data_IF_586228098977
#
_entry.id   IF_586228098977
#
_cell.length_a   1.000
_cell.length_b   1.000
_cell.length_c   1.000
_cell.angle_alpha   90.00
_cell.angle_beta   90.00
_cell.angle_gamma   90.00
#
_symmetry.space_group_name_H-M   'P 1'
#
loop_
_entity.id
_entity.type
_entity.pdbx_description
1 polymer ?
#
# COMPACT_ATOMS: atom_id res chain seq x y z
N UNK A 1 21.66 10.90 -2.79
CA UNK A 1 22.32 12.11 -1.54
C UNK A 1 21.36 13.21 -0.71
N UNK A 2 22.00 13.61 0.32
CA UNK A 2 20.95 14.98 1.08
C UNK A 2 20.60 15.58 0.37
N UNK A 3 20.98 16.22 -0.51
CA UNK A 3 20.45 16.56 -1.81
C UNK A 3 18.87 16.30 -2.20
N UNK A 4 18.95 15.39 -2.24
CA UNK A 4 17.50 14.61 -2.93
C UNK A 4 16.82 14.47 -1.88
N UNK A 5 17.02 14.35 -0.63
CA UNK A 5 15.60 14.64 0.49
C UNK A 5 15.05 15.74 0.06
N UNK A 6 15.60 17.03 0.00
CA UNK A 6 15.17 18.62 0.11
C UNK A 6 14.94 19.00 1.72
N UNK A 7 15.50 18.51 2.58
CA UNK A 7 14.93 18.40 4.28
C UNK A 7 14.49 20.13 4.41
N UNK A 8 15.32 20.92 3.94
CA UNK A 8 15.30 22.43 4.35
C UNK A 8 14.33 23.05 3.73
N UNK A 9 13.46 22.46 2.29
CA UNK A 9 12.36 23.28 2.49
C UNK A 9 11.02 21.69 2.76
N UNK A 10 11.38 20.71 3.00
CA UNK A 10 10.40 19.94 3.30
C UNK A 10 9.83 19.94 4.76
N UNK A 11 10.86 20.03 5.86
CA UNK A 11 10.44 20.17 6.94
C UNK A 11 9.50 21.27 7.10
N UNK A 12 10.37 22.45 6.90
CA UNK A 12 9.12 23.58 7.40
C UNK A 12 7.70 24.09 6.36
N UNK A 13 7.66 22.89 5.27
CA UNK A 13 6.23 22.96 5.22
C UNK A 13 5.07 21.44 6.08
N UNK A 14 6.41 20.56 6.36
CA UNK A 14 5.31 19.50 7.40
C UNK A 14 4.99 20.13 8.80
N UNK A 15 6.04 21.18 8.78
CA UNK A 15 5.49 21.64 10.24
C UNK A 15 4.31 22.23 10.28
N UNK A 16 4.59 23.44 9.39
CA UNK A 16 3.48 24.21 8.96
C UNK A 16 1.87 23.63 8.68
N UNK A 17 2.00 22.26 7.69
CA UNK A 17 1.08 21.46 7.88
C UNK A 17 0.47 20.77 8.88
N UNK A 18 1.09 20.19 9.54
CA UNK A 18 0.50 19.62 11.45
C UNK A 18 0.82 20.66 12.00
N UNK A 19 0.63 21.82 12.66
CA UNK A 19 0.12 22.72 12.94
C UNK A 19 -1.04 23.52 12.60
N UNK A 20 -1.23 23.26 11.08
CA UNK A 20 -2.48 23.94 10.48
C UNK A 20 -3.88 23.01 10.89
N UNK A 21 -3.47 21.58 10.87
CA UNK A 21 -4.42 20.50 11.17
C UNK A 21 -4.44 20.45 12.30
N UNK A 22 -3.99 20.84 13.72
CA UNK A 22 -3.65 20.12 14.98
C UNK A 22 -4.60 21.92 15.24
N UNK A 23 -4.48 22.85 14.75
CA UNK A 23 -5.43 24.35 15.30
C UNK A 23 -6.68 24.40 14.64
N UNK A 24 -6.80 24.56 13.20
CA UNK A 24 -7.84 24.71 12.54
C UNK A 24 -8.50 23.24 11.90
N UNK A 25 -8.23 21.72 12.29
CA UNK A 25 -8.96 20.49 11.89
C UNK A 25 -10.19 20.40 12.71
N UNK A 26 -11.03 20.20 12.00
CA UNK A 26 -12.49 19.82 11.84
C UNK A 26 -12.50 18.17 12.24
N UNK A 27 -13.52 17.83 12.66
CA UNK A 27 -13.97 16.37 13.38
C UNK A 27 -14.55 16.10 11.78
N UNK A 28 -13.94 14.52 11.62
CA UNK A 28 -14.33 14.07 9.97
C UNK A 28 -15.90 13.75 10.29
N UNK A 29 -16.51 13.75 8.71
CA UNK A 29 -17.72 13.57 8.55
C UNK A 29 -18.14 12.20 9.16
N UNK A 30 -19.21 12.17 9.60
CA UNK A 30 -20.11 10.99 10.23
C UNK A 30 -20.63 10.16 9.46
N UNK A 31 -21.24 10.75 8.09
CA UNK A 31 -21.98 10.01 7.05
C UNK A 31 -21.17 9.26 6.01
N UNK A 32 -21.00 8.31 5.58
CA UNK A 32 -20.36 7.71 4.31
C UNK A 32 -19.86 8.79 3.41
N UNK A 33 -18.70 9.00 3.13
CA UNK A 33 -18.10 10.01 1.89
C UNK A 33 -17.06 9.48 1.22
N UNK A 34 -16.69 10.18 0.04
CA UNK A 34 -15.70 9.55 -0.64
C UNK A 34 -14.41 9.94 -0.34
N UNK A 35 -13.35 9.38 -0.46
CA UNK A 35 -11.98 9.27 0.42
C UNK A 35 -11.19 9.37 -0.98
N UNK A 36 -10.48 10.24 -1.18
CA UNK A 36 -9.23 10.65 -1.95
C UNK A 36 -8.41 10.47 -1.29
N UNK A 37 -7.62 9.43 -1.88
CA UNK A 37 -6.31 9.11 -0.77
C UNK A 37 -5.13 9.03 -1.58
N UNK A 38 -3.94 9.75 -0.97
CA UNK A 38 -2.60 10.38 -1.51
C UNK A 38 -1.44 8.48 -1.67
N UNK A 39 -0.64 9.10 -2.32
CA UNK A 39 0.20 7.91 -2.40
C UNK A 39 0.96 7.42 -1.55
N UNK A 40 1.24 7.90 -0.19
CA UNK A 40 1.45 7.00 0.84
C UNK A 40 0.40 6.45 1.79
N UNK A 41 -0.39 6.65 1.81
CA UNK A 41 -1.63 6.07 2.48
C UNK A 41 -1.81 4.79 1.39
N UNK A 42 -2.05 4.85 0.03
CA UNK A 42 -2.04 3.76 -0.97
C UNK A 42 -0.87 2.57 -0.77
N UNK A 43 0.69 3.38 -0.71
CA UNK A 43 1.48 2.96 -0.29
C UNK A 43 1.64 1.56 0.31
N UNK A 44 1.19 2.52 1.82
CA UNK A 44 1.11 0.94 3.05
C UNK A 44 -0.30 0.55 2.90
N UNK A 45 -0.79 0.82 2.13
CA UNK A 45 -2.34 0.07 1.88
C UNK A 45 -1.69 -0.87 0.97
N UNK A 46 -1.70 -1.08 -0.15
CA UNK A 46 -0.96 -2.18 -1.02
C UNK A 46 0.39 -3.31 -0.11
N UNK A 47 0.92 -2.22 0.31
CA UNK A 47 1.99 -3.57 0.97
C UNK A 47 1.61 -4.55 2.01
N UNK A 48 0.79 -3.70 2.61
CA UNK A 48 0.22 -4.58 4.03
C UNK A 48 -1.08 -5.58 3.42
N UNK A 49 -1.71 -5.28 2.36
CA UNK A 49 -3.14 -5.70 1.79
C UNK A 49 -2.64 -6.79 0.66
N UNK A 50 -1.58 -6.49 0.01
CA UNK A 50 -1.57 -7.21 -1.26
C UNK A 50 -0.17 -8.04 -1.06
N UNK A 51 1.18 -7.07 -1.05
CA UNK A 51 2.26 -7.19 -0.81
C UNK A 51 2.53 -8.51 0.20
N UNK A 52 2.48 -8.08 1.42
CA UNK A 52 2.49 -9.46 2.26
C UNK A 52 1.78 -10.63 2.30
N UNK A 53 0.53 -10.26 2.48
CA UNK A 53 -0.47 -11.67 2.04
C UNK A 53 0.22 -12.13 0.80
N UNK A 54 0.34 -11.91 0.16
CA UNK A 54 0.83 -12.25 -1.79
C UNK A 54 1.99 -13.11 -1.26
N UNK A 55 3.03 -13.23 -0.70
CA UNK A 55 4.52 -14.04 -0.15
C UNK A 55 3.77 -15.06 0.18
N UNK A 56 4.36 -16.22 -1.16
CA UNK A 56 3.69 -17.39 -0.87
C UNK A 56 4.21 -18.42 0.48
N UNK A 57 5.01 -17.91 1.14
CA UNK A 57 5.63 -18.89 2.49
C UNK A 57 4.37 -18.57 3.58
N UNK A 58 3.85 -17.04 3.66
CA UNK A 58 3.31 -16.80 4.44
C UNK A 58 1.53 -17.62 3.73
N UNK A 59 1.40 -17.91 2.68
CA UNK A 59 0.24 -18.44 2.46
C UNK A 59 0.39 -20.00 2.78
N UNK A 60 1.34 -20.33 3.07
CA UNK A 60 1.79 -21.89 2.89
C UNK A 60 1.90 -21.90 4.78
N UNK A 61 1.78 -20.68 5.20
CA UNK A 61 1.89 -21.02 6.85
C UNK A 61 2.99 -20.86 7.61
N UNK A 62 4.05 -20.69 6.73
CA UNK A 62 5.58 -20.22 7.51
C UNK A 62 5.36 -19.46 8.51
N UNK A 63 4.78 -18.46 7.96
CA UNK A 63 5.13 -16.95 8.93
C UNK A 63 3.91 -16.42 9.97
N UNK A 64 2.98 -18.12 10.47
CA UNK A 64 2.05 -17.77 11.25
C UNK A 64 2.45 -17.27 12.64
N UNK A 65 3.75 -17.83 12.94
CA UNK A 65 3.74 -17.83 14.81
C UNK A 65 4.35 -16.04 14.71
N UNK A 66 4.91 -15.97 13.97
CA UNK A 66 5.21 -14.28 14.01
C UNK A 66 5.09 -13.06 13.18
N UNK A 67 4.33 -13.03 12.24
CA UNK A 67 3.55 -11.84 11.13
C UNK A 67 2.43 -11.99 11.03
N UNK A 68 1.79 -13.69 11.44
CA UNK A 68 0.06 -13.40 11.04
C UNK A 68 0.42 -14.15 9.29
N UNK A 69 -0.85 -14.83 9.46
CA UNK A 69 -1.19 -15.62 8.63
C UNK A 69 -1.72 -14.87 7.30
N UNK A 70 -2.15 -14.99 6.13
CA UNK A 70 -2.68 -14.34 4.87
C UNK A 70 -3.95 -15.01 4.95
N UNK A 71 -4.90 -13.84 4.88
CA UNK A 71 -6.17 -14.52 4.08
C UNK A 71 -6.19 -15.03 2.64
N UNK A 72 -5.29 -14.61 1.83
CA UNK A 72 -5.29 -15.12 0.51
C UNK A 72 -5.08 -16.97 0.62
N UNK A 73 -5.39 -17.86 -0.01
CA UNK A 73 -5.20 -19.01 0.05
C UNK A 73 -4.75 -19.85 -1.25
N UNK A 74 -3.78 -20.77 -1.33
CA UNK A 74 -3.38 -21.23 -2.60
C UNK A 74 -4.06 -21.18 -3.87
N UNK A 75 -5.68 -21.81 -3.72
CA UNK A 75 -6.56 -21.79 -4.72
C UNK A 75 -7.08 -20.50 -5.37
N UNK A 76 -6.63 -19.14 -4.53
CA UNK A 76 -7.73 -17.86 -4.93
C UNK A 76 -7.13 -17.63 -6.30
N UNK A 77 -6.45 -17.96 -7.09
CA UNK A 77 -5.73 -17.35 -7.71
C UNK A 77 -7.15 -17.10 -9.05
N UNK A 78 -7.13 -15.79 -9.49
CA UNK A 78 -8.40 -15.70 -10.58
C UNK A 78 -9.46 -15.05 -9.36
N UNK A 79 -9.62 -15.31 -8.16
CA UNK A 79 -10.40 -14.65 -7.29
C UNK A 79 -10.43 -13.04 -7.59
N UNK A 80 -11.61 -12.81 -7.34
CA UNK A 80 -11.40 -11.28 -7.27
C UNK A 80 -11.94 -10.75 -6.20
N UNK A 81 -11.18 -9.56 -5.49
CA UNK A 81 -10.75 -9.39 -4.85
C UNK A 81 -11.25 -7.14 -4.49
N UNK A 82 -11.57 -7.03 -5.87
CA UNK A 82 -11.85 -5.83 -6.04
C UNK A 82 -12.43 -5.36 -7.17
N UNK A 83 -12.58 -4.16 -7.35
CA UNK A 83 -12.96 -3.50 -9.03
C UNK A 83 -11.79 -3.61 -9.97
N UNK A 84 -12.49 -3.82 -10.82
CA UNK A 84 -11.47 -3.82 -12.61
C UNK A 84 -10.44 -2.38 -12.54
N UNK A 85 -10.74 -1.61 -11.39
CA UNK A 85 -9.41 -1.18 -11.68
C UNK A 85 -8.03 -0.76 -10.82
N UNK A 86 -8.53 -2.11 -10.18
CA UNK A 86 -7.43 -2.70 -9.28
C UNK A 86 -6.56 -3.21 -9.99
N UNK A 87 -5.15 -2.54 -9.98
CA UNK A 87 -3.94 -3.19 -10.72
C UNK A 87 -2.68 -2.96 -9.95
N UNK A 88 -2.42 -4.22 -9.19
CA UNK A 88 -0.91 -3.85 -8.08
C UNK A 88 -0.49 -4.48 -8.96
N UNK A 89 0.79 -3.80 -8.86
CA UNK A 89 2.24 -4.35 -9.38
C UNK A 89 3.28 -4.82 -8.26
N UNK A 90 4.83 -5.62 -8.43
CA UNK A 90 5.85 -5.57 -7.83
C UNK A 90 6.91 -5.65 -8.81
N UNK A 91 7.64 -4.91 -8.63
CA UNK A 91 8.50 -4.46 -9.40
C UNK A 91 10.15 -4.24 -9.47
N UNK A 92 11.18 -5.02 -8.98
CA UNK A 92 12.28 -5.64 -8.55
C UNK A 92 13.00 -4.27 -9.58
N UNK A 93 12.90 -4.28 -10.73
CA UNK A 93 13.93 -3.89 -11.62
C UNK A 93 13.85 -2.09 -12.13
N UNK A 94 12.76 -1.24 -11.19
CA UNK A 94 12.62 -0.15 -10.83
C UNK A 94 14.22 0.52 -10.71
N UNK A 95 14.81 1.04 -11.55
CA UNK A 95 16.47 1.49 -11.82
C UNK A 95 16.36 2.72 -10.08
N UNK A 96 17.16 2.69 -9.22
CA UNK A 96 17.51 4.04 -8.50
C UNK A 96 15.72 3.72 -7.19
N UNK A 97 14.83 2.83 -7.33
CA UNK A 97 14.29 2.10 -6.24
C UNK A 97 14.98 1.65 -5.01
N UNK A 98 14.47 1.61 -3.82
CA UNK A 98 15.16 1.54 -2.64
C UNK A 98 15.20 -0.18 -2.65
N UNK A 99 14.01 -0.81 -2.94
CA UNK A 99 14.33 -2.29 -3.71
C UNK A 99 14.39 -2.73 -4.38
N UNK A 100 15.62 -2.05 -5.29
CA UNK A 100 15.64 -2.28 -6.54
C UNK A 100 16.61 -3.80 -6.47
N UNK A 101 16.64 -4.91 -7.70
CA UNK A 101 17.75 -5.76 -7.81
C UNK A 101 17.36 -6.36 -9.19
N UNK A 102 18.11 -7.55 -10.11
CA UNK A 102 18.24 -7.68 -11.05
C UNK A 102 18.55 -9.41 -11.32
N UNK A 103 18.63 -9.62 -9.94
CA UNK A 103 18.06 -11.06 -8.95
C UNK A 103 18.05 -11.13 -8.11
N UNK A 104 17.68 -12.01 -7.74
CA UNK A 104 17.11 -12.19 -6.33
C UNK A 104 18.15 -13.55 -5.75
N UNK A 105 18.08 -13.96 -4.53
CA UNK A 105 19.24 -13.97 -3.39
C UNK A 105 19.30 -15.73 -4.05
N UNK A 106 18.14 -16.48 -4.89
CA UNK A 106 18.46 -17.39 -5.31
C UNK A 106 19.06 -17.39 -6.69
N UNK A 107 19.56 -16.91 -7.51
CA UNK A 107 19.56 -16.27 -8.57
C UNK A 107 18.98 -16.13 -9.95
N UNK A 108 17.54 -16.23 -9.71
CA UNK A 108 16.44 -16.46 -10.70
C UNK A 108 16.26 -14.31 -11.00
N UNK A 109 16.38 -14.34 -12.14
CA UNK A 109 15.99 -13.15 -13.25
C UNK A 109 14.75 -12.45 -12.23
N UNK A 110 15.19 -11.17 -12.00
CA UNK A 110 13.81 -10.35 -11.57
C UNK A 110 12.91 -9.82 -12.60
N UNK A 111 11.78 -9.78 -12.36
CA UNK A 111 10.76 -9.11 -13.66
C UNK A 111 9.45 -8.21 -12.76
N UNK A 112 8.74 -7.49 -13.75
CA UNK A 112 7.43 -7.01 -13.19
C UNK A 112 6.49 -7.98 -12.63
N UNK A 113 6.07 -8.04 -11.60
CA UNK A 113 4.90 -8.99 -11.40
C UNK A 113 3.82 -8.49 -11.05
N UNK A 114 2.46 -8.91 -12.01
CA UNK A 114 1.19 -8.07 -11.24
C UNK A 114 0.31 -8.99 -10.55
N UNK A 115 0.22 -8.75 -9.27
CA UNK A 115 -0.13 -9.19 -8.19
C UNK A 115 -1.85 -9.45 -8.38
N UNK A 116 -2.17 -8.35 -8.52
CA UNK A 116 -3.57 -7.89 -8.94
C UNK A 116 -3.70 -7.35 -10.44
N UNK A 117 -4.70 -7.65 -11.18
CA UNK A 117 -5.04 -7.73 -12.17
C UNK A 117 -6.30 -7.72 -12.34
N UNK A 118 -6.66 -6.28 -12.60
CA UNK A 118 -8.21 -5.63 -13.25
C UNK A 118 -9.12 -6.22 -12.24
N UNK A 119 -8.73 -6.27 -10.64
CA UNK A 119 -9.57 -6.76 -9.51
C UNK A 119 -9.60 -8.70 -9.22
N UNK A 120 -8.41 -9.03 -9.97
CA UNK A 120 -8.50 -10.16 -9.36
C UNK A 120 -6.91 -10.96 -9.02
N UNK A 121 -6.96 -11.66 -8.23
CA UNK A 121 -5.59 -12.07 -7.79
C UNK A 121 -5.33 -12.89 -8.87
N UNK A 122 -3.48 -12.61 -9.30
CA UNK A 122 -2.73 -12.82 -10.83
C UNK A 122 -2.08 -13.76 -10.54
N UNK A 123 -1.32 -13.47 -9.51
CA UNK A 123 -0.28 -13.87 -9.42
C UNK A 123 0.61 -13.75 -7.89
N UNK A 124 1.43 -15.28 -7.31
CA UNK A 124 1.74 -14.90 -5.99
C UNK A 124 3.65 -14.64 -5.89
N UNK A 125 4.08 -13.84 -5.06
CA UNK A 125 5.48 -13.92 -4.88
C UNK A 125 5.74 -15.25 -4.60
N UNK A 126 6.90 -15.49 -5.61
CA UNK A 126 7.23 -17.41 -4.59
C UNK A 126 8.92 -17.21 -4.97
N UNK A 127 9.56 -18.46 -4.32
CA UNK A 127 10.89 -18.91 -4.26
C UNK A 127 10.83 -19.87 -4.91
N UNK A 128 11.97 -20.44 -5.33
CA UNK A 128 11.92 -21.76 -5.72
C UNK A 128 11.16 -23.07 -4.73
N UNK A 129 11.29 -23.17 -3.66
CA UNK A 129 10.84 -24.00 -2.55
C UNK A 129 9.14 -24.08 -2.67
N UNK A 130 8.53 -22.45 -2.58
CA UNK A 130 6.88 -22.48 -2.26
C UNK A 130 6.73 -22.21 -3.92
N UNK A 131 7.15 -22.44 -4.31
CA UNK A 131 7.05 -22.31 -6.33
C UNK A 131 6.46 -23.48 -6.22
N UNK A 132 7.76 -24.55 -6.16
CA UNK A 132 7.61 -26.04 -6.46
C UNK A 132 5.88 -26.61 -5.95
N UNK A 133 5.87 -26.30 -4.50
CA UNK A 133 4.52 -26.61 -3.87
C UNK A 133 3.29 -26.18 -4.27
N UNK A 134 3.44 -25.10 -5.16
CA UNK A 134 2.39 -24.01 -5.62
C UNK A 134 2.12 -24.82 -7.18
N UNK A 135 3.10 -25.69 -7.46
CA UNK A 135 3.45 -26.36 -8.92
C UNK A 135 3.59 -25.42 -10.21
N UNK A 136 4.35 -24.69 -9.65
CA UNK A 136 4.55 -23.32 -10.25
C UNK A 136 6.36 -23.01 -10.76
N UNK A 137 6.94 -22.14 -11.06
CA UNK A 137 8.48 -21.82 -11.36
C UNK A 137 8.33 -20.48 -10.27
N UNK A 138 9.44 -20.70 -9.80
CA UNK A 138 9.73 -19.05 -8.83
C UNK A 138 9.92 -17.87 -9.71
N UNK A 139 9.16 -17.00 -9.15
CA UNK A 139 9.03 -15.70 -9.90
C UNK A 139 10.43 -14.59 -9.91
N UNK A 140 11.45 -14.56 -8.47
CA UNK A 140 12.15 -14.55 -8.11
C UNK A 140 12.03 -13.20 -7.33
N UNK A 141 11.37 -13.74 -5.94
CA UNK A 141 11.12 -13.19 -5.20
C UNK A 141 11.78 -13.75 -3.90
N UNK A 142 12.91 -14.28 -4.00
CA UNK A 142 13.57 -15.15 -2.33
C UNK A 142 14.64 -13.99 -2.43
N UNK A 143 14.30 -13.17 -1.30
CA UNK A 143 15.50 -11.76 -0.76
C UNK A 143 15.68 -12.32 0.77
N UNK A 144 17.31 -12.10 1.28
CA UNK A 144 17.97 -11.60 2.29
C UNK A 144 19.02 -10.49 2.46
N UNK A 145 18.62 -10.15 3.64
CA UNK A 145 19.63 -9.34 3.91
C UNK A 145 20.78 -9.25 4.51
N UNK A 146 21.70 -10.62 3.94
CA UNK A 146 22.89 -11.23 4.34
C UNK A 146 23.29 -12.16 4.03
N UNK A 147 24.45 -12.94 4.19
CA UNK A 147 24.57 -14.13 3.63
C UNK A 147 24.62 -14.90 4.76
N UNK A 148 24.56 -14.74 6.00
CA UNK A 148 24.22 -15.68 7.44
C UNK A 148 22.22 -15.81 7.76
N UNK A 149 22.03 -15.15 6.47
CA UNK A 149 20.12 -15.13 6.72
C UNK A 149 19.52 -16.12 5.58
N UNK A 150 18.96 -16.82 5.83
CA UNK A 150 18.17 -17.72 4.48
C UNK A 150 17.42 -16.37 3.54
N UNK A 151 17.35 -16.68 2.33
CA UNK A 151 16.32 -15.95 1.86
C UNK A 151 14.92 -16.43 2.06
N UNK A 152 14.26 -15.69 2.09
CA UNK A 152 12.76 -16.28 2.18
C UNK A 152 12.20 -14.96 1.36
N UNK A 153 10.54 -15.47 1.01
CA UNK A 153 9.47 -14.63 -0.05
C UNK A 153 9.97 -13.06 0.32
N UNK A 154 9.73 -12.39 -0.28
CA UNK A 154 10.11 -10.78 -0.04
C UNK A 154 9.84 -10.24 -1.23
N UNK A 155 9.02 -8.95 -1.11
CA UNK A 155 8.20 -7.86 -2.06
C UNK A 155 10.09 -7.11 -1.86
N UNK A 156 9.86 -6.40 -2.97
CA UNK A 156 11.11 -5.69 -3.97
C UNK A 156 10.36 -4.21 -3.97
N UNK A 157 9.05 -3.47 -4.50
CA UNK A 157 8.90 -2.29 -4.90
C UNK A 157 7.26 -2.74 -5.34
N UNK A 158 6.48 -2.57 -4.17
CA UNK A 158 5.22 -3.20 -4.63
C UNK A 158 4.32 -1.74 -4.51
N UNK A 159 3.50 -1.10 -5.63
CA UNK A 159 2.52 -0.41 -5.71
C UNK A 159 1.01 -0.63 -6.67
N UNK A 160 0.63 0.05 -6.85
CA UNK A 160 -0.64 0.87 -7.06
C UNK A 160 -0.63 1.35 -8.83
N UNK A 161 -1.11 0.39 -9.59
CA UNK A 161 -1.12 1.15 -10.91
C UNK A 161 -1.39 2.34 -11.04
N UNK A 162 -0.80 3.40 -12.45
CA UNK A 162 -1.41 4.30 -12.97
C UNK A 162 -2.91 4.31 -13.40
N UNK A 163 -3.97 4.95 -13.29
CA UNK A 163 -5.10 4.66 -13.78
C UNK A 163 -5.33 6.36 -14.93
N UNK A 164 -5.88 6.96 -15.01
CA UNK A 164 -6.47 7.89 -16.49
C UNK A 164 -6.52 9.32 -15.80
N UNK A 165 -7.36 9.47 -14.58
CA UNK A 165 -7.39 10.32 -13.94
C UNK A 165 -6.06 11.37 -13.88
N UNK A 166 -6.17 12.88 -13.52
CA UNK A 166 -5.27 13.53 -12.81
C UNK A 166 -6.18 13.59 -11.01
N UNK A 167 -5.12 14.31 -10.45
CA UNK A 167 -5.56 14.38 -8.53
C UNK A 167 -6.62 15.46 -8.94
N UNK A 168 -6.25 16.22 -9.56
CA UNK A 168 -7.40 17.59 -9.23
C UNK A 168 -8.58 16.93 -10.01
N UNK A 169 -8.77 16.08 -11.22
CA UNK A 169 -10.13 15.68 -11.53
C UNK A 169 -10.75 14.78 -10.52
N UNK A 170 -10.07 14.21 -9.59
CA UNK A 170 -10.60 13.27 -8.94
C UNK A 170 -11.14 14.04 -7.84
N UNK A 171 -10.38 15.49 -7.03
CA UNK A 171 -11.25 16.06 -6.33
C UNK A 171 -12.31 17.05 -6.83
N UNK A 172 -11.89 17.84 -8.18
CA UNK A 172 -13.29 18.17 -9.00
C UNK A 172 -14.39 17.33 -8.54
N UNK A 173 -14.91 16.00 -8.93
CA UNK A 173 -15.49 15.23 -9.48
C UNK A 173 -16.07 14.94 -7.86
N UNK A 174 -15.39 15.02 -6.59
CA UNK A 174 -15.69 15.11 -5.20
C UNK A 174 -16.83 15.75 -4.72
N UNK A 175 -17.98 15.63 -5.10
CA UNK A 175 -19.04 16.47 -4.36
C UNK A 175 -19.02 16.48 -2.76
N UNK A 176 -18.67 15.83 -2.21
CA UNK A 176 -18.64 15.72 -0.74
C UNK A 176 -17.56 14.53 -0.02
N UNK A 177 -16.54 14.73 0.53
CA UNK A 177 -15.58 13.82 0.57
C UNK A 177 -14.40 14.46 1.52
N UNK A 178 -13.09 13.67 1.88
CA UNK A 178 -12.23 14.15 2.50
C UNK A 178 -10.82 12.94 1.34
N UNK A 179 -10.07 14.59 1.24
CA UNK A 179 -8.32 14.19 0.45
C UNK A 179 -7.54 13.75 1.82
N UNK A 180 -6.95 12.74 2.39
CA UNK A 180 -6.39 12.30 3.05
C UNK A 180 -4.77 11.99 2.30
N UNK A 181 -4.02 12.93 2.15
CA UNK A 181 -2.45 13.29 1.68
C UNK A 181 -1.88 12.20 2.51
N UNK A 182 -1.46 11.93 4.36
CA UNK A 182 -0.64 10.97 4.55
C UNK A 182 -0.84 10.43 5.75
N UNK A 183 -1.00 9.56 6.64
CA UNK A 183 -0.88 8.94 7.47
C UNK A 183 0.03 9.26 8.77
N UNK A 184 -0.47 8.67 10.25
CA UNK A 184 0.95 8.95 11.11
C UNK A 184 0.68 7.32 11.77
N UNK A 185 0.03 6.54 11.61
CA UNK A 185 -0.33 5.39 12.36
C UNK A 185 -0.80 4.65 11.43
N UNK A 186 -0.65 2.96 11.75
CA UNK A 186 -1.46 2.08 10.72
C UNK A 186 -1.65 0.84 11.85
N UNK A 187 -2.45 0.29 11.64
CA UNK A 187 -2.64 -0.34 11.95
C UNK A 187 -3.26 -2.01 11.19
N UNK A 188 -2.90 -3.70 11.52
CA UNK A 188 -3.43 -4.73 10.42
C UNK A 188 -3.71 -5.75 11.38
N UNK A 189 -5.10 -6.58 11.06
CA UNK A 189 -4.87 -7.75 11.75
C UNK A 189 -3.75 -9.02 11.48
N UNK A 190 -4.32 -10.08 11.97
CA UNK A 190 -3.02 -11.13 12.04
C UNK A 190 -3.07 -12.10 10.88
N UNK A 191 -4.94 -11.71 9.72
CA UNK A 191 -4.95 -12.21 8.64
C UNK A 191 -4.89 -11.26 7.89
N UNK A 192 -4.02 -10.03 8.17
CA UNK A 192 -3.95 -8.99 7.06
C UNK A 192 -5.44 -8.74 6.17
N UNK A 193 -6.66 -9.19 6.41
CA UNK A 193 -8.08 -8.93 6.52
C UNK A 193 -8.74 -7.24 6.35
N UNK A 194 -8.36 -7.19 7.98
CA UNK A 194 -8.42 -5.97 8.64
C UNK A 194 -7.73 -4.95 8.51
N UNK A 195 -7.53 -3.69 8.09
CA UNK A 195 -7.05 -2.78 8.26
C UNK A 195 -7.48 -1.31 8.71
N UNK A 196 -6.47 -0.22 9.12
CA UNK A 196 -6.84 0.60 9.93
C UNK A 196 -6.24 1.52 9.85
N UNK A 197 -6.19 3.19 9.44
CA UNK A 197 -4.82 4.17 9.11
C UNK A 197 -5.17 5.36 9.31
N UNK A 198 -4.61 6.35 10.23
CA UNK A 198 -4.80 7.26 10.67
C UNK A 198 -4.43 8.76 10.16
N UNK A 199 -4.88 9.21 9.33
CA UNK A 199 -4.83 10.67 8.92
C UNK A 199 -4.09 11.34 9.89
N UNK A 200 -2.55 11.67 9.34
CA UNK A 200 -1.66 13.26 9.53
C UNK A 200 -1.95 13.88 8.86
N UNK A 201 -2.48 14.26 7.96
CA UNK A 201 -2.84 14.93 6.69
C UNK A 201 -3.83 15.10 6.03
N UNK A 202 -5.49 15.37 6.55
CA UNK A 202 -5.96 15.55 5.70
C UNK A 202 -6.94 16.94 5.61
N UNK A 203 -8.28 16.64 4.33
CA UNK A 203 -8.34 18.19 4.18
C UNK A 203 -10.01 17.89 3.73
N UNK A 204 -11.29 18.77 3.91
CA UNK A 204 -12.55 17.92 3.28
C UNK A 204 -12.62 18.71 2.09
N UNK A 205 -12.86 17.83 1.02
CA UNK A 205 -13.70 17.94 -0.30
C UNK A 205 -15.09 18.49 -0.32
N UNK A 206 -15.31 19.77 -0.92
CA UNK A 206 -16.35 20.02 -0.93
C UNK A 206 -17.17 20.90 -2.11
N UNK A 207 -17.44 20.43 -2.87
CA UNK A 207 -18.06 20.88 -4.56
C UNK A 207 -17.10 20.87 -5.52
N UNK A 208 -15.87 19.69 -5.03
CA UNK A 208 -15.27 19.44 -5.90
C UNK A 208 -14.03 20.66 -5.69
N UNK A 209 -13.56 20.99 -4.34
CA UNK A 209 -12.90 21.83 -3.42
C UNK A 209 -12.07 21.70 -2.89
N UNK A 210 -10.84 21.93 -2.03
CA UNK A 210 -10.20 21.11 -0.77
C UNK A 210 -10.71 22.58 -0.44
N UNK A 211 -11.43 22.10 1.31
CA UNK A 211 -11.51 23.50 1.95
C UNK A 211 -10.81 23.34 3.59
N UNK A 212 -11.47 22.78 4.27
CA UNK A 212 -11.11 22.77 5.93
C UNK A 212 -9.82 21.40 6.28
N UNK A 213 -8.70 21.81 6.65
CA UNK A 213 -8.77 20.57 7.33
C UNK A 213 -9.18 19.48 8.23
N UNK A 214 -8.76 18.26 8.62
CA UNK A 214 -9.65 17.09 9.34
C UNK A 214 -8.62 16.73 10.36
N UNK A 215 -9.36 16.41 11.52
CA UNK A 215 -8.15 16.11 12.31
C UNK A 215 -8.73 14.47 12.70
N UNK A 216 -7.53 13.89 12.65
CA UNK A 216 -7.59 12.61 12.29
C UNK A 216 -8.10 11.71 11.99
N UNK A 217 -8.72 11.82 10.87
CA UNK A 217 -9.93 10.81 10.15
C UNK A 217 -9.21 9.64 10.28
N UNK A 218 -10.24 8.61 10.59
CA UNK A 218 -9.74 6.89 10.52
C UNK A 218 -10.31 6.39 9.50
N UNK A 219 -9.73 5.85 8.53
CA UNK A 219 -9.81 4.86 7.47
C UNK A 219 -10.03 3.55 8.05
N UNK A 220 -10.99 2.88 8.23
CA UNK A 220 -10.82 1.69 8.72
C UNK A 220 -11.74 0.80 7.92
N UNK A 221 -11.03 -0.26 7.31
CA UNK A 221 -11.81 -0.92 6.23
C UNK A 221 -10.94 -2.65 6.05
N UNK A 222 -11.79 -3.27 5.67
CA UNK A 222 -11.63 -4.78 5.03
C UNK A 222 -10.27 -4.56 3.86
N UNK A 223 -9.72 -5.62 3.62
CA UNK A 223 -8.91 -5.54 2.57
C UNK A 223 -9.63 -5.28 1.21
N UNK A 224 -10.11 -7.00 0.82
CA UNK A 224 -11.68 -6.29 -0.17
C UNK A 224 -12.95 -5.29 0.01
N UNK A 225 -12.55 -4.98 0.82
CA UNK A 225 -13.62 -3.54 0.79
C UNK A 225 -12.87 -2.26 0.30
N UNK A 226 -11.80 -1.99 0.66
CA UNK A 226 -10.79 -1.07 0.34
C UNK A 226 -10.73 -1.44 -1.27
N UNK A 227 -9.97 -2.41 -1.48
CA UNK A 227 -10.40 -2.73 -3.18
C UNK A 227 -11.69 -2.39 -4.06
N UNK A 228 -12.73 -2.72 -3.54
CA UNK A 228 -14.08 -3.08 -3.99
C UNK A 228 -14.52 -1.41 -3.77
N UNK A 229 -13.91 -0.65 -3.22
CA UNK A 229 -14.75 1.03 -2.87
C UNK A 229 -13.38 2.01 -4.23
N UNK A 230 -12.91 0.92 -4.85
CA UNK A 230 -11.89 2.02 -5.91
C UNK A 230 -13.02 2.19 -6.76
N UNK A 231 -12.64 3.38 -7.23
CA UNK A 231 -13.83 4.05 -8.38
C UNK A 231 -13.19 4.97 -8.89
N UNK A 232 -12.29 5.51 -8.67
CA UNK A 232 -10.97 6.28 -9.73
C UNK A 232 -9.65 6.48 -9.19
N UNK A 233 -8.86 6.27 -10.34
CA UNK A 233 -7.04 6.12 -10.44
C UNK A 233 -6.82 7.25 -10.95
N UNK A 234 -6.09 7.67 -10.29
CA UNK A 234 -4.76 8.85 -10.93
C UNK A 234 -3.67 8.55 -12.12
N UNK A 235 -2.86 8.87 -12.53
CA UNK A 235 -1.99 9.00 -14.03
C UNK A 235 -0.64 8.46 -12.94
N UNK A 236 -0.49 9.53 -12.16
CA UNK A 236 1.17 9.75 -11.41
C UNK A 236 1.07 8.71 -10.20
N UNK A 237 2.45 8.01 -10.36
CA UNK A 237 2.56 7.16 -9.34
C UNK A 237 4.15 7.60 -8.56
N UNK A 238 3.72 7.96 -7.38
CA UNK A 238 4.73 8.25 -6.37
C UNK A 238 5.39 6.51 -5.79
N UNK A 239 6.62 6.48 -5.59
CA UNK A 239 6.95 5.72 -4.73
C UNK A 239 8.21 6.64 -3.62
N UNK A 240 7.84 5.87 -2.31
CA UNK A 240 7.84 5.84 -1.06
C UNK A 240 9.18 4.75 -0.63
N UNK A 241 10.61 4.90 -0.32
CA UNK A 241 11.06 4.17 0.22
C UNK A 241 10.85 4.22 1.91
N UNK A 242 10.55 2.27 1.99
CA UNK A 242 11.03 2.00 3.37
C UNK A 242 11.31 0.51 3.63
N UNK A 243 11.62 0.39 4.89
CA UNK A 243 12.04 -1.52 5.24
C UNK A 243 11.34 -1.96 6.10
N UNK A 244 11.11 -3.14 5.73
CA UNK A 244 9.74 -3.82 5.99
C UNK A 244 10.69 -5.33 6.62
N UNK A 245 9.87 -5.87 7.55
CA UNK A 245 10.32 -6.51 8.75
C UNK A 245 10.04 -7.79 8.35
N UNK A 246 10.75 -8.96 8.24
CA UNK A 246 9.87 -10.22 7.70
C UNK A 246 10.55 -11.66 8.74
N UNK A 247 10.74 -12.48 9.09
CA UNK A 247 11.51 -13.63 9.76
C UNK A 247 11.95 -14.04 10.78
N UNK A 248 12.46 -15.30 11.04
CA UNK A 248 13.11 -15.60 12.45
C UNK A 248 14.15 -15.94 12.20
N UNK A 249 15.51 -15.07 11.89
CA UNK A 249 15.99 -14.20 12.65
C UNK A 249 15.54 -13.26 11.90
N UNK A 250 14.58 -11.92 12.29
CA UNK A 250 14.08 -10.34 11.97
C UNK A 250 15.34 -9.80 10.90
N UNK A 251 14.64 -10.15 9.69
CA UNK A 251 14.93 -9.39 8.09
C UNK A 251 14.16 -7.88 7.95
N UNK A 252 15.11 -6.84 8.12
CA UNK A 252 14.75 -5.37 7.18
C UNK A 252 14.96 -5.92 6.09
N UNK A 253 14.29 -5.75 5.11
CA UNK A 253 14.82 -5.39 3.81
C UNK A 253 14.40 -4.26 3.28
N UNK A 254 15.06 -3.61 2.52
CA UNK A 254 14.67 -2.26 1.36
C UNK A 254 13.82 -2.57 0.78
N UNK A 255 12.92 -2.26 0.47
CA UNK A 255 11.59 -1.84 -0.33
C UNK A 255 10.95 -0.38 -0.65
N UNK A 256 10.30 -0.41 -1.81
CA UNK A 256 9.43 0.53 -1.98
C UNK A 256 8.13 0.19 -1.98
N UNK A 257 7.41 1.33 -1.76
CA UNK A 257 5.86 1.57 -1.64
C UNK A 257 5.29 2.52 -2.20
N UNK A 258 3.95 2.40 -2.93
CA UNK A 258 3.24 3.95 -3.63
C UNK A 258 2.14 3.56 -4.29
N UNK A 259 1.73 4.43 -5.35
CA UNK A 259 0.77 4.44 -6.05
C UNK A 259 0.57 5.97 -6.33
N UNK A 260 -0.78 5.66 -7.44
CA UNK A 260 -1.54 6.82 -7.53
C UNK A 260 -2.25 7.57 -6.53
N UNK A 261 -3.21 8.78 -6.50
CA UNK A 261 -4.37 9.52 -5.60
C UNK A 261 -4.77 8.35 -6.17
N UNK A 262 -6.17 7.95 -5.18
CA UNK A 262 -6.93 6.63 -5.67
C UNK A 262 -8.14 7.62 -4.90
N UNK A 263 -9.86 7.51 -5.39
CA UNK A 263 -10.79 8.03 -5.02
C UNK A 263 -12.03 6.44 -4.66
N UNK A 264 -11.74 6.53 -3.19
CA UNK A 264 -12.71 5.81 -2.76
C UNK A 264 -14.57 5.97 -2.39
N UNK A 265 -14.90 5.03 -2.68
CA UNK A 265 -16.72 5.45 -2.69
C UNK A 265 -16.75 4.87 -1.11
N UNK A 266 -17.76 5.62 -1.04
CA UNK A 266 -19.09 5.34 0.51
C UNK A 266 -18.27 4.94 1.87
N UNK A 267 -17.12 5.42 1.75
CA UNK A 267 -16.58 5.64 3.23
C UNK A 267 -17.00 5.58 4.27
N UNK A 268 -17.20 5.14 5.36
CA UNK A 268 -17.29 5.37 6.89
C UNK A 268 -15.99 5.87 7.24
N UNK A 269 -15.65 7.27 7.44
CA UNK A 269 -14.82 7.61 8.66
C UNK A 269 -14.62 7.32 10.02
N UNK A 270 -14.12 6.57 10.70
CA UNK A 270 -13.82 7.09 12.53
C UNK A 270 -13.43 8.24 12.70
N UNK A 271 -13.68 8.91 14.07
CA UNK A 271 -12.82 9.42 14.67
C UNK A 271 -12.68 9.33 15.64
N UNK A 272 -11.44 9.50 16.87
CA UNK A 272 -10.76 9.60 17.37
C UNK A 272 -11.77 10.60 18.53
N UNK A 273 -12.40 10.01 19.35
CA UNK A 273 -13.37 11.08 20.49
C UNK A 273 -11.45 11.37 21.35
N UNK A 274 -11.63 12.80 21.24
CA UNK A 274 -10.35 13.40 22.20
C UNK A 274 -11.68 14.71 23.34
#
# INVERSE_FOLDING_TARGET
TFEGFNLTERLPKEIKVVNRVLKEGKPPPKDPVNVVIGPEVVGITVHESCGHPFEADRILGREAAQAGESFVKPDMIGYRVGSDLVNIAEDPAIEGSYGFYLYDDEGVKARKRMLVKEGKINEFLSNRETAFVLGGLSNGSARSIGYNREPIVRMANTYFCAGDYTKDELIEETKKGILMESFTEWNIDDTRFNQRYIGREAYLIEKGEVTSPVLRPVLEVTTTGFYSSVEAVAKEVTLNAGTCGKGEPSQGAPTSMGGPYVRLKEIRLGGVHG
#
